data_IF_652073214652
#
_entry.id   IF_652073214652
#
_cell.length_a   1.000
_cell.length_b   1.000
_cell.length_c   1.000
_cell.angle_alpha   90.00
_cell.angle_beta   90.00
_cell.angle_gamma   90.00
#
_symmetry.space_group_name_H-M   'P 1'
#
loop_
_entity.id
_entity.type
_entity.pdbx_description
1 polymer ?
#
# COMPACT_ATOMS: atom_id res chain seq x y z
N UNK A 1 14.47 -9.43 5.59
CA UNK A 1 14.02 -9.15 4.30
C UNK A 1 12.96 -9.62 3.39
N UNK A 2 11.90 -9.58 3.38
CA UNK A 2 10.56 -10.26 2.95
C UNK A 2 11.10 -10.70 1.49
N UNK A 3 11.34 -12.18 1.42
CA UNK A 3 11.23 -13.28 0.91
C UNK A 3 10.00 -13.41 0.12
N UNK A 4 9.68 -13.53 -1.34
CA UNK A 4 8.32 -13.45 -1.67
C UNK A 4 8.70 -14.96 -2.53
N UNK A 5 8.27 -16.00 -2.33
CA UNK A 5 8.34 -17.16 -2.89
C UNK A 5 7.70 -17.23 -4.09
N UNK A 6 7.02 -16.36 -4.56
CA UNK A 6 6.76 -16.04 -6.46
C UNK A 6 6.98 -15.51 -7.30
N UNK A 7 8.49 -15.77 -7.54
CA UNK A 7 9.52 -15.00 -8.31
C UNK A 7 9.04 -15.75 -9.97
N UNK A 8 7.88 -15.40 -10.64
CA UNK A 8 7.72 -15.54 -11.54
C UNK A 8 7.48 -14.25 -12.53
N UNK A 9 8.02 -13.95 -13.31
CA UNK A 9 7.45 -13.14 -14.49
C UNK A 9 6.36 -12.17 -14.09
N UNK A 10 6.39 -11.47 -13.46
CA UNK A 10 5.69 -10.66 -12.68
C UNK A 10 5.16 -9.11 -13.79
N UNK A 11 4.06 -8.78 -14.53
CA UNK A 11 3.64 -7.51 -15.32
C UNK A 11 4.61 -6.47 -14.60
N UNK A 12 5.26 -5.31 -14.75
CA UNK A 12 6.04 -4.02 -14.17
C UNK A 12 5.03 -3.38 -13.20
N UNK A 13 3.57 -3.91 -13.66
CA UNK A 13 2.80 -3.19 -12.86
C UNK A 13 1.99 -3.71 -11.51
N UNK A 14 2.64 -4.96 -11.15
CA UNK A 14 2.78 -6.13 -9.94
C UNK A 14 3.78 -5.66 -9.24
N UNK A 15 5.19 -5.71 -9.54
CA UNK A 15 6.13 -4.92 -8.90
C UNK A 15 5.96 -3.45 -8.35
N UNK A 16 5.00 -2.72 -9.32
CA UNK A 16 5.12 -1.75 -8.71
C UNK A 16 3.81 -1.08 -8.08
N UNK A 17 2.58 -2.37 -8.26
CA UNK A 17 2.06 -2.16 -6.83
C UNK A 17 1.99 -2.63 -5.60
N UNK A 18 3.46 -3.66 -5.52
CA UNK A 18 4.17 -3.98 -4.28
C UNK A 18 4.96 -2.99 -3.46
N UNK A 19 5.70 -2.64 -4.16
CA UNK A 19 6.42 -1.15 -3.53
C UNK A 19 5.15 -0.25 -2.96
N UNK A 20 4.34 0.50 -3.64
CA UNK A 20 3.41 1.39 -3.53
C UNK A 20 2.64 0.67 -1.99
N UNK A 21 2.18 -0.55 -1.90
CA UNK A 21 2.13 -1.48 -0.89
C UNK A 21 2.99 -0.96 0.54
N UNK A 22 4.16 -1.95 -0.07
CA UNK A 22 5.54 -1.68 1.13
C UNK A 22 5.33 -0.25 1.79
N UNK A 23 5.79 0.87 1.04
CA UNK A 23 5.94 2.07 1.30
C UNK A 23 4.67 2.66 2.17
N UNK A 24 3.48 2.38 1.77
CA UNK A 24 1.90 3.04 2.30
C UNK A 24 2.43 2.05 3.87
N UNK A 25 2.55 0.69 3.98
CA UNK A 25 2.39 0.17 5.06
C UNK A 25 3.55 0.55 6.23
N UNK A 26 4.98 0.80 5.31
CA UNK A 26 5.58 1.30 6.16
C UNK A 26 5.34 2.53 6.83
N UNK A 27 4.95 3.87 6.07
CA UNK A 27 3.94 4.88 6.48
C UNK A 27 3.06 4.57 7.65
N UNK A 28 2.32 4.12 7.48
CA UNK A 28 0.93 3.71 8.20
C UNK A 28 1.58 2.91 9.95
N UNK A 29 2.74 2.48 9.99
CA UNK A 29 3.27 1.50 10.82
C UNK A 29 4.15 3.15 11.36
N UNK A 30 5.69 3.21 10.41
CA UNK A 30 6.57 3.96 11.45
C UNK A 30 6.03 5.43 11.51
N UNK A 31 4.29 5.76 10.71
CA UNK A 31 4.29 7.57 11.32
C UNK A 31 5.34 8.69 11.50
N UNK A 32 6.19 8.63 10.03
CA UNK A 32 7.46 9.91 10.38
C UNK A 32 6.56 11.16 10.85
N UNK A 33 5.50 11.18 10.76
CA UNK A 33 4.75 12.92 10.93
C UNK A 33 4.22 13.00 9.25
N UNK A 34 3.59 14.06 9.20
CA UNK A 34 2.72 14.73 7.91
C UNK A 34 3.57 15.37 6.60
N UNK A 35 4.99 15.82 7.29
CA UNK A 35 5.80 16.79 6.29
C UNK A 35 6.38 15.71 5.66
N UNK A 36 7.23 14.70 6.39
CA UNK A 36 7.76 13.20 5.45
C UNK A 36 6.53 12.19 4.85
N UNK A 37 5.54 11.99 5.06
CA UNK A 37 4.51 11.07 4.79
C UNK A 37 4.12 12.11 2.91
N UNK A 38 3.98 13.79 3.43
CA UNK A 38 3.67 14.28 2.32
C UNK A 38 5.02 14.17 1.35
N UNK A 39 6.35 14.41 1.76
CA UNK A 39 6.91 14.08 0.80
C UNK A 39 7.25 13.15 -0.09
N UNK A 40 6.75 11.71 0.69
CA UNK A 40 7.09 10.59 0.11
C UNK A 40 5.50 10.24 -0.54
N UNK A 41 4.49 10.78 -0.44
CA UNK A 41 3.15 10.65 -1.23
C UNK A 41 3.77 11.52 -2.43
N UNK A 42 4.11 12.65 -2.61
CA UNK A 42 4.36 13.62 -3.97
C UNK A 42 5.61 12.39 -5.01
N UNK A 43 6.78 12.29 -4.21
CA UNK A 43 7.23 10.80 -4.99
C UNK A 43 6.81 9.51 -5.32
N UNK A 44 5.93 9.16 -4.96
CA UNK A 44 5.18 7.94 -5.50
C UNK A 44 4.28 8.78 -6.84
N UNK A 45 3.57 9.81 -6.45
CA UNK A 45 2.85 9.75 -7.61
C UNK A 45 3.69 10.42 -8.94
N UNK A 46 5.27 11.42 -8.31
CA UNK A 46 6.01 11.67 -9.67
C UNK A 46 6.19 10.08 -10.63
N UNK A 47 6.84 8.99 -9.59
CA UNK A 47 7.22 8.03 -10.23
C UNK A 47 6.21 7.22 -10.84
N UNK A 48 4.88 7.20 -10.64
CA UNK A 48 3.93 6.59 -11.39
C UNK A 48 3.80 7.33 -12.40
N UNK A 49 3.81 8.17 -12.55
CA UNK A 49 3.17 9.21 -13.44
C UNK A 49 4.41 9.37 -14.49
N UNK A 50 5.22 8.77 -14.19
CA UNK A 50 7.08 8.32 -15.37
C UNK A 50 6.68 6.99 -15.66
N UNK A 51 6.41 5.79 -14.93
CA UNK A 51 5.91 4.29 -15.19
C UNK A 51 4.72 4.38 -16.20
N UNK A 52 3.29 5.43 -15.94
CA UNK A 52 2.23 5.44 -16.75
C UNK A 52 2.46 5.86 -18.12
N UNK A 53 3.25 5.27 -19.15
CA UNK A 53 3.04 6.04 -20.40
C UNK A 53 1.53 5.92 -21.12
N UNK A 54 0.27 5.57 -20.38
CA UNK A 54 -0.92 5.56 -21.03
C UNK A 54 -2.09 5.86 -20.01
N UNK A 55 -2.96 6.26 -20.38
CA UNK A 55 -4.20 7.42 -19.49
C UNK A 55 -4.76 6.50 -18.30
N UNK A 56 -5.12 5.01 -18.36
CA UNK A 56 -6.15 4.23 -18.39
C UNK A 56 -4.91 3.18 -16.78
N UNK A 57 -3.90 3.16 -16.19
CA UNK A 57 -2.95 2.51 -15.36
C UNK A 57 -3.92 2.94 -13.83
N UNK A 58 -4.38 3.91 -14.02
CA UNK A 58 -4.50 4.34 -12.13
C UNK A 58 -5.22 3.13 -11.77
N UNK A 59 -6.51 2.36 -11.98
CA UNK A 59 -7.53 1.75 -11.79
C UNK A 59 -6.81 0.22 -12.00
N UNK A 60 -6.08 0.04 -12.85
CA UNK A 60 -5.56 -1.75 -12.56
C UNK A 60 -4.14 -1.56 -11.40
N UNK A 61 -3.53 -0.51 -11.59
CA UNK A 61 -2.42 -0.52 -10.14
C UNK A 61 -3.29 -0.39 -9.15
N UNK A 62 -4.23 0.36 -8.85
CA UNK A 62 -5.04 0.81 -7.45
C UNK A 62 -5.61 -1.11 -7.20
N UNK A 63 -6.16 -1.80 -8.29
CA UNK A 63 -6.73 -3.27 -7.54
C UNK A 63 -5.45 -3.98 -7.09
N UNK A 64 -4.48 -3.94 -8.07
CA UNK A 64 -3.01 -4.69 -7.58
C UNK A 64 -2.40 -4.02 -6.29
N UNK A 65 -2.45 -2.90 -6.42
CA UNK A 65 -2.36 -2.42 -4.53
C UNK A 65 -3.27 -2.83 -3.81
N UNK A 66 -4.30 -2.35 -3.51
CA UNK A 66 -5.16 -3.06 -2.64
C UNK A 66 -5.43 -4.59 -2.34
N UNK A 67 -4.78 -5.13 -3.40
CA UNK A 67 -5.16 -6.64 -3.06
C UNK A 67 -3.72 -6.95 -2.61
N UNK A 68 -2.52 -6.72 -2.88
CA UNK A 68 -1.32 -6.81 -2.32
C UNK A 68 -1.57 -6.26 -0.58
N UNK A 69 -2.03 -4.76 -0.81
CA UNK A 69 -2.10 -4.50 1.27
C UNK A 69 -2.70 -5.67 1.83
N UNK A 70 -4.08 -5.86 1.08
CA UNK A 70 -5.14 -6.80 1.86
C UNK A 70 -4.04 -8.36 2.25
N UNK A 71 -3.68 -8.71 1.15
CA UNK A 71 -2.82 -10.19 1.54
C UNK A 71 -1.81 -10.44 2.29
N UNK A 72 -1.16 -8.98 2.41
CA UNK A 72 -0.01 -8.73 3.67
C UNK A 72 -0.68 -8.78 5.14
N UNK A 73 -1.60 -7.78 5.41
CA UNK A 73 -2.12 -7.54 6.20
C UNK A 73 -2.95 -8.88 6.72
N UNK A 74 -4.02 -9.94 5.98
CA UNK A 74 -4.57 -11.19 6.44
C UNK A 74 -3.57 -12.17 6.78
N UNK A 75 -2.44 -11.99 6.10
CA UNK A 75 -1.31 -12.66 6.39
C UNK A 75 -0.93 -12.92 7.65
N UNK A 76 -0.85 -11.29 8.36
CA UNK A 76 -0.28 -11.28 9.40
C UNK A 76 -1.66 -11.68 10.78
N UNK A 77 -2.42 -11.45 10.22
CA UNK A 77 -3.89 -11.23 10.97
C UNK A 77 -4.26 -12.80 11.54
N UNK A 78 -4.07 -13.66 10.76
CA UNK A 78 -4.18 -15.16 10.53
C UNK A 78 -3.10 -15.54 11.00
N UNK A 79 -1.92 -15.17 11.14
CA UNK A 79 -0.51 -16.13 11.66
C UNK A 79 -0.88 -17.11 12.76
N UNK A 80 -0.55 -17.90 12.74
CA UNK A 80 -0.50 -18.58 14.73
C UNK A 80 -0.20 -18.51 15.91
N UNK A 81 -0.58 -17.83 16.45
CA UNK A 81 -0.07 -17.11 17.78
C UNK A 81 1.12 -17.67 18.65
N UNK A 82 1.92 -18.50 18.06
CA UNK A 82 3.05 -19.22 18.47
C UNK A 82 4.41 -18.83 17.15
N UNK A 83 3.72 -18.14 16.16
CA UNK A 83 4.69 -17.66 15.34
C UNK A 83 4.90 -16.86 15.66
N UNK A 84 6.72 -16.79 15.63
CA UNK A 84 7.37 -15.38 15.51
C UNK A 84 7.52 -14.39 14.68
N UNK A 85 6.46 -13.55 14.93
CA UNK A 85 6.39 -12.65 13.85
C UNK A 85 7.55 -11.33 13.93
N UNK A 86 8.36 -10.96 12.87
CA UNK A 86 9.36 -9.89 13.21
C UNK A 86 8.39 -8.61 13.21
N UNK A 87 9.22 -7.72 13.56
CA UNK A 87 8.91 -6.18 14.60
C UNK A 87 7.91 -5.33 13.53
N UNK A 88 7.99 -5.19 11.82
CA UNK A 88 6.81 -4.58 11.45
C UNK A 88 5.98 -5.15 11.17
N UNK A 89 5.73 -6.62 11.18
CA UNK A 89 4.50 -7.49 11.34
C UNK A 89 3.57 -7.01 12.38
N UNK A 90 4.32 -7.28 13.38
CA UNK A 90 3.79 -6.47 14.90
C UNK A 90 2.92 -5.33 14.64
N UNK A 91 3.48 -4.44 14.10
CA UNK A 91 3.71 -2.85 14.17
C UNK A 91 2.42 -3.31 12.92
N UNK A 92 2.47 -3.68 12.33
CA UNK A 92 1.32 -3.41 10.99
C UNK A 92 -0.40 -4.27 11.53
N UNK A 93 -0.14 -5.09 12.61
CA UNK A 93 -1.14 -5.82 13.33
C UNK A 93 -1.67 -4.60 14.19
N UNK A 94 -1.19 -4.27 14.92
CA UNK A 94 -1.33 -2.92 15.83
C UNK A 94 -1.99 -1.62 14.92
N UNK A 95 -1.66 -1.10 13.52
CA UNK A 95 -2.37 -0.59 12.85
C UNK A 95 -3.66 -1.46 12.22
N UNK A 96 -3.89 -2.56 12.00
CA UNK A 96 -4.64 -3.13 11.09
C UNK A 96 -6.11 -2.32 11.11
N UNK A 97 -6.65 -2.13 11.83
CA UNK A 97 -8.32 -1.32 11.89
C UNK A 97 -7.76 0.13 11.21
N UNK A 98 -7.24 0.80 11.58
CA UNK A 98 -6.55 2.38 10.54
C UNK A 98 -6.41 1.90 8.92
N UNK A 99 -5.40 0.77 8.66
CA UNK A 99 -5.33 0.52 7.42
C UNK A 99 -6.39 -0.86 6.82
N UNK A 100 -7.07 -1.42 6.98
CA UNK A 100 -8.22 -1.71 6.38
C UNK A 100 -9.38 -1.10 6.28
N UNK A 101 -9.12 0.53 6.98
CA UNK A 101 -10.01 1.66 7.01
C UNK A 101 -10.08 1.91 5.58
N UNK A 102 -8.82 2.23 5.59
CA UNK A 102 -8.21 2.60 4.62
C UNK A 102 -8.58 2.05 2.88
N UNK A 103 -7.87 0.56 3.24
CA UNK A 103 -8.67 -0.06 2.01
C UNK A 103 -9.66 -0.01 1.53
N UNK A 104 -11.21 0.02 2.68
CA UNK A 104 -12.01 -0.01 2.37
C UNK A 104 -12.51 1.10 1.59
N UNK A 105 -12.09 2.00 1.77
CA UNK A 105 -12.38 3.44 1.85
C UNK A 105 -12.20 3.82 0.07
N UNK A 106 -11.22 3.04 0.06
CA UNK A 106 -10.37 3.14 -1.47
C UNK A 106 -11.10 2.28 -2.47
N UNK A 107 -11.45 1.33 -1.97
CA UNK A 107 -12.39 0.33 -2.65
C UNK A 107 -13.45 0.42 -3.08
N UNK A 108 -14.41 1.34 -1.96
CA UNK A 108 -15.81 2.09 -2.26
C UNK A 108 -15.42 3.12 -3.66
N UNK A 109 -14.51 3.98 -3.86
CA UNK A 109 -14.08 4.75 -4.76
C UNK A 109 -13.22 4.38 -5.95
N UNK A 110 -13.11 3.42 -5.89
CA UNK A 110 -12.61 2.65 -7.20
C UNK A 110 -12.62 3.06 -8.96
N UNK A 111 -14.32 3.23 -9.09
CA UNK A 111 -14.65 3.99 -9.90
C UNK A 111 -14.50 5.18 -10.66
N UNK A 112 -14.05 6.18 -9.48
CA UNK A 112 -13.79 7.28 -9.82
C UNK A 112 -12.52 7.83 -10.35
N UNK A 113 -12.45 8.72 -11.11
CA UNK A 113 -11.33 9.36 -11.85
C UNK A 113 -10.09 10.11 -11.32
N UNK A 114 -10.27 10.35 -9.63
CA UNK A 114 -9.38 11.06 -9.15
C UNK A 114 -8.86 10.51 -7.85
N UNK A 115 -9.24 8.58 -8.10
CA UNK A 115 -9.03 8.13 -6.77
C UNK A 115 -7.78 8.03 -6.43
N UNK A 116 -6.77 8.16 -7.24
CA UNK A 116 -5.44 8.01 -7.05
C UNK A 116 -5.21 9.07 -6.39
N UNK A 117 -5.50 10.37 -6.35
CA UNK A 117 -4.70 11.56 -5.99
C UNK A 117 -5.43 11.31 -4.46
N UNK A 118 -6.70 10.87 -4.27
CA UNK A 118 -8.11 10.47 -2.90
C UNK A 118 -6.54 10.00 -2.04
N UNK A 119 -6.33 8.73 -2.83
CA UNK A 119 -5.47 7.64 -2.44
C UNK A 119 -4.43 7.96 -1.77
N UNK A 120 -3.17 8.96 -2.37
CA UNK A 120 -2.43 9.74 -1.98
C UNK A 120 -2.44 10.77 -0.52
N UNK A 121 -3.51 11.41 -0.27
CA UNK A 121 -3.84 12.12 0.82
C UNK A 121 -4.45 11.21 1.82
N UNK A 122 -5.26 9.87 1.61
CA UNK A 122 -5.93 9.18 2.17
C UNK A 122 -4.28 8.61 3.28
N UNK A 123 -3.27 8.62 2.43
CA UNK A 123 -1.73 7.93 2.75
C UNK A 123 -1.25 8.54 3.88
N UNK A 124 -1.48 10.28 3.63
CA UNK A 124 -0.83 11.45 4.24
C UNK A 124 -1.62 11.26 5.74
N UNK A 125 -2.99 11.31 5.57
CA UNK A 125 -3.68 11.23 6.69
C UNK A 125 -3.00 9.89 7.58
N UNK A 126 -3.28 9.09 7.29
CA UNK A 126 -2.89 7.57 7.78
C UNK A 126 -1.68 7.63 8.08
N UNK A 127 -0.42 8.05 7.88
CA UNK A 127 0.95 8.42 7.76
C UNK A 127 1.03 9.24 9.73
N UNK A 128 -0.15 10.26 9.98
CA UNK A 128 0.05 11.44 10.75
C UNK A 128 -0.54 11.15 11.84
#
# INVERSE_FOLDING_TARGET
MLLDPGLLRADAMVDLAKLISRTVLFLATSRPGPSVARRIAIGLDDFMRRQAKEGTWSRHILALWLMDTVNIVTTYLSAPADLPLPSPALALIERAVPVCSFVADLASEATRNDTWERALTRVVAMAS
#
